data_IF_051944223313
#
_entry.id   IF_051944223313
#
_cell.length_a   1.000
_cell.length_b   1.000
_cell.length_c   1.000
_cell.angle_alpha   90.00
_cell.angle_beta   90.00
_cell.angle_gamma   90.00
#
_symmetry.space_group_name_H-M   'P 1'
#
loop_
_entity.id
_entity.type
_entity.pdbx_description
1 polymer ?
#
# COMPACT_ATOMS: atom_id res chain seq x y z
N UNK A 1 -18.78 2.98 10.37
CA UNK A 1 -17.64 2.64 10.27
C UNK A 1 -17.26 3.11 8.78
N UNK A 2 -15.53 3.49 8.84
CA UNK A 2 -15.16 4.43 7.58
C UNK A 2 -15.17 3.06 6.48
N UNK A 3 -14.58 2.06 6.55
CA UNK A 3 -15.07 0.77 5.74
C UNK A 3 -16.46 0.67 5.16
N UNK A 4 -17.01 0.93 5.49
CA UNK A 4 -18.48 1.09 4.93
C UNK A 4 -18.66 1.96 3.97
N UNK A 5 -18.34 2.97 3.73
CA UNK A 5 -18.26 3.76 2.87
C UNK A 5 -16.85 4.01 1.59
N UNK A 6 -16.26 2.48 1.71
CA UNK A 6 -15.30 2.14 0.78
C UNK A 6 -15.64 0.42 0.49
N UNK A 7 -16.63 0.09 0.65
CA UNK A 7 -17.53 -1.06 -0.31
C UNK A 7 -17.89 -0.65 -1.20
N UNK A 8 -17.76 -0.47 -1.98
CA UNK A 8 -17.61 0.31 -3.95
C UNK A 8 -16.31 0.52 -4.45
N UNK A 9 -15.44 0.41 -3.65
CA UNK A 9 -14.03 1.31 -4.08
C UNK A 9 -12.66 -0.09 -4.19
N UNK A 10 -12.44 0.04 -5.09
CA UNK A 10 -11.00 -1.29 -5.21
C UNK A 10 -10.21 -0.80 -3.88
N UNK A 11 -9.64 -2.31 -3.65
CA UNK A 11 -8.47 -2.70 -2.84
C UNK A 11 -7.95 -3.55 -3.05
N UNK A 12 -6.12 -2.88 -1.96
CA UNK A 12 -5.20 -3.86 -2.41
C UNK A 12 -4.45 -4.09 -1.06
N UNK A 13 -4.11 -5.18 -0.56
CA UNK A 13 -4.26 -5.61 0.71
C UNK A 13 -2.64 -5.97 0.88
N UNK A 14 -1.80 -4.84 1.93
CA UNK A 14 -0.32 -4.75 2.24
C UNK A 14 0.38 -5.75 2.96
N UNK A 15 1.44 -6.17 2.35
CA UNK A 15 2.68 -6.54 3.45
C UNK A 15 2.58 -5.64 5.26
N UNK A 16 2.65 -6.44 6.29
CA UNK A 16 2.83 -5.55 7.30
C UNK A 16 3.89 -4.70 7.31
N UNK A 17 5.17 -4.98 6.73
CA UNK A 17 6.40 -4.59 6.57
C UNK A 17 6.20 -3.07 5.76
N UNK A 18 5.39 -2.72 4.87
CA UNK A 18 5.19 -1.68 4.28
C UNK A 18 4.10 -0.95 4.87
N UNK A 19 3.34 -0.90 5.88
CA UNK A 19 2.19 -0.54 6.72
C UNK A 19 2.66 0.72 7.55
N UNK A 20 3.90 0.59 8.12
CA UNK A 20 4.35 1.65 9.28
C UNK A 20 5.43 2.72 7.82
N UNK A 21 5.67 1.84 6.69
CA UNK A 21 6.28 3.04 5.47
C UNK A 21 5.41 4.00 5.11
N UNK A 22 4.20 3.56 4.64
CA UNK A 22 2.97 4.43 4.63
C UNK A 22 2.53 5.14 4.88
N UNK A 23 2.30 4.93 6.65
CA UNK A 23 2.02 6.04 7.57
C UNK A 23 2.87 6.80 7.79
N UNK A 24 4.46 6.50 6.85
CA UNK A 24 5.31 8.25 7.01
C UNK A 24 5.27 8.33 5.47
N UNK A 25 4.38 8.14 4.73
CA UNK A 25 3.92 8.88 2.85
C UNK A 25 4.65 8.15 2.72
N UNK A 26 5.54 6.77 2.58
CA UNK A 26 6.15 6.46 1.27
C UNK A 26 4.95 6.18 0.42
N UNK A 27 5.33 5.54 -1.32
CA UNK A 27 4.45 5.09 -2.38
C UNK A 27 4.40 4.03 -2.08
N UNK A 28 3.46 2.88 -2.67
CA UNK A 28 3.54 1.31 -2.10
C UNK A 28 3.92 1.14 -3.30
N UNK A 29 4.93 0.32 -2.95
CA UNK A 29 5.62 -0.99 -3.80
C UNK A 29 5.13 -2.00 -4.21
N UNK A 30 5.58 -2.57 -5.07
CA UNK A 30 5.37 -3.72 -6.32
C UNK A 30 5.34 -4.88 -4.96
N UNK A 31 6.71 -5.13 -4.32
CA UNK A 31 7.20 -6.53 -3.39
C UNK A 31 6.29 -5.94 -2.06
N UNK A 32 5.70 -4.64 -1.91
CA UNK A 32 4.88 -4.77 -0.59
C UNK A 32 3.11 -5.19 -0.64
N UNK A 33 2.58 -5.72 -2.08
CA UNK A 33 1.48 -5.87 -2.23
C UNK A 33 1.42 -7.39 -2.21
N UNK A 34 0.13 -7.91 -1.71
CA UNK A 34 -0.09 -9.43 -1.13
C UNK A 34 -1.37 -9.76 -2.08
N UNK A 35 -1.92 -8.91 -2.06
CA UNK A 35 -3.30 -8.74 -2.81
C UNK A 35 -3.56 -7.50 -3.36
N UNK A 36 -4.69 -7.76 -4.72
CA UNK A 36 -5.16 -6.39 -5.33
C UNK A 36 -6.87 -6.77 -5.95
N UNK A 37 -7.45 -6.17 -5.82
CA UNK A 37 -8.96 -6.25 -6.21
C UNK A 37 -8.73 -6.75 -7.99
N UNK A 38 -9.88 -7.21 -8.12
CA UNK A 38 -10.14 -7.61 -9.30
C UNK A 38 -10.53 -6.74 -11.17
N UNK A 39 -9.87 -6.85 -11.95
CA UNK A 39 -10.28 -6.00 -13.06
C UNK A 39 -9.60 -4.05 -12.29
N UNK A 40 -8.65 -4.26 -11.84
CA UNK A 40 -8.09 -2.68 -11.03
C UNK A 40 -7.14 -2.13 -12.71
N UNK A 41 -7.47 -0.80 -13.25
CA UNK A 41 -7.31 -0.53 -14.03
C UNK A 41 -6.02 0.56 -13.58
N UNK A 42 -5.46 1.34 -14.30
CA UNK A 42 -4.66 2.84 -13.88
C UNK A 42 -5.70 4.25 -13.31
N UNK A 43 -5.07 4.43 -12.95
CA UNK A 43 -5.82 5.64 -12.15
C UNK A 43 -6.88 5.43 -11.20
N UNK A 44 -7.75 4.01 -11.15
CA UNK A 44 -8.00 3.90 -10.01
C UNK A 44 -7.96 4.35 -8.41
N UNK A 45 -8.65 4.67 -7.80
CA UNK A 45 -8.73 5.05 -6.13
C UNK A 45 -8.91 3.52 -5.72
N UNK A 46 -7.75 3.42 -4.54
CA UNK A 46 -7.92 1.99 -3.92
C UNK A 46 -7.83 2.58 -2.64
N UNK A 47 -8.44 2.00 -1.68
CA UNK A 47 -8.49 1.62 -0.50
C UNK A 47 -6.99 0.40 -0.54
N UNK A 48 -6.06 0.77 0.85
CA UNK A 48 -4.89 0.08 1.43
C UNK A 48 -5.20 -0.17 2.28
N UNK A 49 -5.77 -1.53 2.93
CA UNK A 49 -5.39 -2.51 3.78
C UNK A 49 -4.03 -3.43 4.27
N UNK A 50 -4.78 -3.54 5.58
CA UNK A 50 -3.65 -5.05 6.46
C UNK A 50 -4.63 -6.16 5.79
N UNK A 51 -3.61 -7.25 6.69
CA UNK A 51 -3.96 -8.56 6.16
C UNK A 51 -5.31 -8.84 6.98
N UNK A 52 -5.16 -8.13 8.20
CA UNK A 52 -6.28 -8.24 9.20
C UNK A 52 -7.65 -7.18 8.96
N UNK A 53 -7.49 -6.81 7.70
CA UNK A 53 -8.89 -5.89 6.95
C UNK A 53 -8.59 -4.27 7.68
N UNK A 54 -7.89 -3.62 8.22
CA UNK A 54 -7.53 -2.34 8.64
C UNK A 54 -7.21 -1.14 7.71
N UNK A 55 -7.87 -0.09 7.23
CA UNK A 55 -7.77 0.88 6.45
C UNK A 55 -6.29 1.84 7.18
N UNK A 56 -5.43 1.36 5.57
CA UNK A 56 -4.18 2.11 6.04
C UNK A 56 -3.97 3.59 5.45
N UNK A 57 -4.48 3.68 4.49
CA UNK A 57 -4.53 4.61 3.40
C UNK A 57 -5.46 5.04 2.09
N UNK A 58 -5.75 5.56 1.39
CA UNK A 58 -6.10 5.99 0.14
C UNK A 58 -4.79 5.95 -0.85
N UNK A 59 -5.14 5.17 -1.69
CA UNK A 59 -3.81 4.98 -2.93
C UNK A 59 -4.84 5.23 -4.26
N UNK A 60 -3.72 5.84 -5.71
CA UNK A 60 -3.90 6.00 -6.69
C UNK A 60 -3.17 4.66 -7.90
N UNK A 61 -3.64 3.73 -8.20
CA UNK A 61 -3.22 3.12 -9.08
C UNK A 61 -2.35 3.69 -9.99
N UNK A 62 -1.19 3.49 -10.08
CA UNK A 62 -0.31 3.99 -11.53
C UNK A 62 -0.34 2.77 -12.65
N UNK A 63 -0.40 2.01 -12.29
CA UNK A 63 -0.51 0.55 -13.09
C UNK A 63 -1.47 -0.64 -13.38
N UNK A 64 -1.99 -0.92 -14.04
CA UNK A 64 -3.18 -1.93 -14.48
C UNK A 64 -2.99 -3.34 -13.66
N UNK A 65 -3.73 -4.21 -13.18
CA UNK A 65 -3.75 -5.48 -12.54
C UNK A 65 -2.97 -6.29 -13.19
N UNK A 66 -2.75 -6.41 -14.80
CA UNK A 66 -1.84 -7.26 -15.57
C UNK A 66 -0.01 -6.77 -15.21
N UNK A 67 -0.49 -5.56 -15.52
CA UNK A 67 1.12 -4.74 -15.28
C UNK A 67 2.02 -5.16 -13.66
N UNK A 68 0.91 -4.69 -12.38
CA UNK A 68 1.57 -5.03 -11.21
C UNK A 68 1.51 -6.60 -11.20
N UNK A 69 1.11 -7.54 -11.68
CA UNK A 69 1.45 -9.09 -11.93
C UNK A 69 2.56 -9.31 -12.45
N UNK A 70 2.78 -8.98 -13.47
CA UNK A 70 4.29 -9.15 -14.53
C UNK A 70 5.14 -8.51 -13.95
N UNK A 71 4.95 -7.02 -13.27
CA UNK A 71 6.59 -6.42 -12.77
C UNK A 71 6.52 -6.84 -11.27
N UNK A 72 8.21 -6.90 -11.39
CA UNK A 72 8.65 -7.32 -9.75
C UNK A 72 9.24 -6.31 -9.09
N UNK A 73 9.20 -5.23 -9.26
CA UNK A 73 9.95 -3.65 -9.06
C UNK A 73 9.07 -2.60 -9.07
N UNK A 74 9.81 -1.54 -8.60
CA UNK A 74 9.03 -0.04 -8.74
C UNK A 74 7.72 0.03 -7.79
N UNK A 75 7.32 1.46 -8.32
CA UNK A 75 5.85 2.00 -7.64
C UNK A 75 4.76 1.67 -8.34
N UNK A 76 3.64 0.79 -7.51
CA UNK A 76 2.28 0.21 -8.29
C UNK A 76 1.36 1.67 -7.82
N UNK A 77 1.73 1.83 -6.53
CA UNK A 77 0.37 3.05 -5.75
C UNK A 77 0.77 4.06 -5.37
N UNK A 78 0.59 5.45 -5.71
CA UNK A 78 0.79 7.01 -5.25
C UNK A 78 -0.35 6.96 -4.07
N UNK A 79 -0.04 7.40 -2.70
CA UNK A 79 -0.63 7.29 -1.62
C UNK A 79 -1.26 8.99 -1.81
N UNK A 80 -2.35 9.15 -1.38
CA UNK A 80 -3.22 9.85 -1.54
C UNK A 80 -3.30 10.42 0.12
N UNK A 81 -4.18 10.06 0.62
CA UNK A 81 -4.30 10.23 2.25
C UNK A 81 -4.28 9.41 2.81
N UNK A 82 -3.40 9.40 4.02
CA UNK A 82 -2.85 8.18 5.36
C UNK A 82 -4.46 8.34 6.02
N UNK A 83 -4.91 7.04 6.32
CA UNK A 83 -5.85 7.00 7.25
C UNK A 83 -5.29 6.91 9.18
N UNK A 84 -4.38 5.65 8.88
CA UNK A 84 -3.72 4.86 9.59
C UNK A 84 -3.25 5.69 10.86
N UNK A 85 -2.66 5.92 11.83
CA UNK A 85 -1.86 6.37 13.05
C UNK A 85 -0.76 5.94 12.49
N UNK A 86 0.24 6.59 12.55
CA UNK A 86 2.06 6.40 12.58
C UNK A 86 2.13 5.47 13.87
N UNK A 87 2.75 4.65 14.20
CA UNK A 87 3.73 3.82 15.31
C UNK A 87 2.18 2.49 15.52
N UNK A 88 1.31 2.08 14.98
CA UNK A 88 0.17 1.42 15.14
C UNK A 88 1.10 -0.23 15.09
N UNK A 89 2.24 0.00 13.57
CA UNK A 89 3.12 -1.30 13.52
C UNK A 89 4.65 -1.10 13.82
N UNK A 90 5.26 -1.97 14.41
CA UNK A 90 6.28 -1.63 14.27
C UNK A 90 7.47 -1.63 12.96
N UNK A 91 8.44 -0.41 13.21
CA UNK A 91 9.64 -0.11 11.97
C UNK A 91 9.92 -1.36 11.21
N UNK A 92 10.00 -1.75 10.37
CA UNK A 92 10.31 -3.35 9.74
C UNK A 92 10.76 -2.58 8.50
N UNK A 93 11.10 -1.59 8.46
CA UNK A 93 11.73 -1.10 6.83
C UNK A 93 13.41 -1.16 7.28
N UNK A 94 14.22 -1.76 6.25
CA UNK A 94 15.51 -1.26 6.43
C UNK A 94 16.55 -0.40 6.56
N UNK A 95 16.67 0.40 7.32
CA UNK A 95 17.86 1.83 7.09
C UNK A 95 19.27 1.20 6.59
N UNK A 96 19.61 0.80 5.45
CA UNK A 96 20.70 -0.06 5.69
C UNK A 96 21.51 1.07 6.33
N UNK A 97 22.38 0.39 7.58
CA UNK A 97 23.27 1.86 8.55
C UNK A 97 24.56 1.68 7.70
N UNK A 98 24.88 2.39 7.29
CA UNK A 98 26.10 2.80 6.72
C UNK A 98 27.46 2.73 8.06
N UNK A 99 27.66 1.94 7.39
CA UNK A 99 28.99 2.15 8.99
C UNK A 99 30.05 3.08 8.67
N UNK A 100 29.84 3.72 9.14
CA UNK A 100 31.32 4.91 9.23
C UNK A 100 32.42 4.48 9.30
N UNK A 101 33.36 5.00 8.46
CA UNK A 101 34.59 4.19 8.14
C UNK A 101 35.95 4.87 8.96
#
# INVERSE_FOLDING_TARGET
PIEFALTEIKSVVIRDSAVDALCHGAQLAIPGILQISPNLSKGDLVGVYTQKGEVVALAESLLSENEIKDATKGYAFTTNRIIMAPNTYPKNWRTKTVRPK
#
